data_IF_212214932011
#
_entry.id   IF_212214932011
#
_cell.length_a   1.000
_cell.length_b   1.000
_cell.length_c   1.000
_cell.angle_alpha   90.00
_cell.angle_beta   90.00
_cell.angle_gamma   90.00
#
_symmetry.space_group_name_H-M   'P 1'
#
loop_
_entity.id
_entity.type
_entity.pdbx_description
1 polymer ?
#
# COMPACT_ATOMS: atom_id res chain seq x y z
N UNK A 1 -12.40 -15.19 7.84
CA UNK A 1 -11.85 -14.07 6.93
C UNK A 1 -10.46 -13.61 7.62
N UNK A 2 -9.51 -13.84 6.37
CA UNK A 2 -7.99 -13.39 7.40
C UNK A 2 -7.81 -12.11 5.68
N UNK A 3 -7.81 -10.95 6.05
CA UNK A 3 -7.42 -9.76 5.58
C UNK A 3 -5.69 -9.50 5.02
N UNK A 4 -5.58 -9.08 3.86
CA UNK A 4 -4.16 -8.92 3.29
C UNK A 4 -4.01 -7.25 4.62
N UNK A 5 -4.61 -6.54 4.67
CA UNK A 5 -4.14 -5.43 5.34
C UNK A 5 -3.74 -5.75 6.50
N UNK A 6 -4.10 -6.27 7.61
CA UNK A 6 -4.41 -6.67 8.67
C UNK A 6 -3.23 -7.50 8.85
N UNK A 7 -2.70 -8.62 7.94
CA UNK A 7 -1.32 -8.85 7.46
C UNK A 7 -0.18 -8.39 7.54
N UNK A 8 -0.17 -6.88 6.51
CA UNK A 8 0.72 -6.38 6.22
C UNK A 8 0.90 -5.02 7.28
N UNK A 9 -0.44 -4.52 7.67
CA UNK A 9 0.08 -4.02 8.54
C UNK A 9 0.68 -4.30 10.19
N UNK A 10 0.65 -5.82 9.97
CA UNK A 10 1.64 -6.60 10.96
C UNK A 10 2.78 -6.66 10.81
N UNK A 11 3.37 -6.70 9.42
CA UNK A 11 4.80 -6.93 8.56
C UNK A 11 5.41 -5.73 9.06
N UNK A 12 4.29 -4.11 8.72
CA UNK A 12 5.19 -2.81 8.70
C UNK A 12 5.64 -2.58 10.56
N UNK A 13 4.51 -3.28 11.50
CA UNK A 13 5.12 -2.83 12.46
C UNK A 13 5.37 -3.93 13.49
N UNK A 14 6.05 -5.26 13.00
CA UNK A 14 6.89 -6.01 13.31
C UNK A 14 8.26 -5.54 12.66
N UNK A 15 8.41 -5.28 11.14
CA UNK A 15 9.74 -4.84 10.50
C UNK A 15 10.10 -3.23 11.30
N UNK A 16 9.39 -2.64 11.83
CA UNK A 16 9.60 -1.00 12.64
C UNK A 16 10.39 -1.75 13.97
N UNK A 17 9.38 -2.63 14.72
CA UNK A 17 9.87 -2.74 15.80
C UNK A 17 11.29 -3.81 16.18
N UNK A 18 11.55 -4.53 14.86
CA UNK A 18 13.02 -4.74 14.85
C UNK A 18 13.87 -4.20 14.40
N UNK A 19 13.77 -3.09 13.20
CA UNK A 19 14.40 -1.77 13.64
C UNK A 19 14.88 -0.96 14.39
N UNK A 20 13.94 -0.62 15.83
CA UNK A 20 14.27 0.21 17.04
C UNK A 20 14.76 -0.77 18.31
N UNK A 21 14.67 -2.36 18.04
CA UNK A 21 15.28 -3.45 19.25
C UNK A 21 15.81 -4.57 18.64
N UNK A 22 16.13 -4.83 17.50
CA UNK A 22 16.93 -5.87 17.40
C UNK A 22 16.73 -6.81 17.79
N UNK A 23 15.30 -7.12 18.41
CA UNK A 23 14.57 -8.39 19.17
C UNK A 23 14.27 -9.26 17.90
N UNK A 24 15.07 -10.28 17.33
CA UNK A 24 14.58 -11.25 16.51
C UNK A 24 13.46 -11.49 16.23
N UNK A 25 12.17 -12.09 17.50
CA UNK A 25 11.29 -12.36 17.99
C UNK A 25 10.74 -11.41 16.49
N UNK A 26 10.48 -10.07 16.14
CA UNK A 26 9.86 -9.36 15.46
C UNK A 26 10.23 -9.73 13.95
N UNK A 27 11.77 -9.74 13.21
CA UNK A 27 11.84 -9.86 12.03
C UNK A 27 11.38 -11.87 11.92
N UNK A 28 11.59 -12.43 12.59
CA UNK A 28 10.75 -14.03 12.51
C UNK A 28 9.11 -14.33 12.20
N UNK A 29 8.44 -12.98 12.75
CA UNK A 29 6.93 -12.75 13.26
C UNK A 29 6.55 -12.63 11.32
N UNK A 30 7.74 -11.27 11.01
CA UNK A 30 7.28 -10.59 9.80
C UNK A 30 8.02 -11.46 8.54
N UNK A 31 8.57 -12.68 8.60
CA UNK A 31 9.05 -13.47 7.52
C UNK A 31 7.99 -14.50 7.31
N UNK A 32 7.71 -15.24 8.45
CA UNK A 32 6.79 -16.13 8.82
C UNK A 32 5.34 -15.36 8.21
N UNK A 33 4.89 -14.12 8.34
CA UNK A 33 3.18 -13.67 7.47
C UNK A 33 3.61 -13.16 6.33
N UNK A 34 4.86 -13.11 5.74
CA UNK A 34 5.21 -12.96 4.82
C UNK A 34 5.24 -13.71 3.84
N UNK A 35 6.19 -15.12 4.24
CA UNK A 35 5.52 -16.13 4.20
C UNK A 35 4.32 -16.79 3.67
N UNK A 36 3.73 -16.54 4.85
CA UNK A 36 2.27 -17.43 4.52
C UNK A 36 1.17 -16.54 3.39
N UNK A 37 1.30 -15.11 3.38
CA UNK A 37 0.45 -14.48 2.07
C UNK A 37 0.87 -15.06 0.83
N UNK A 38 2.17 -14.84 0.77
CA UNK A 38 2.66 -16.17 -1.03
C UNK A 38 1.98 -17.09 -0.91
N UNK A 39 2.42 -18.05 -0.35
CA UNK A 39 2.42 -19.58 0.00
C UNK A 39 0.54 -19.59 0.00
N UNK A 40 -0.43 -18.76 0.70
CA UNK A 40 -2.07 -19.21 0.77
C UNK A 40 -2.55 -17.71 -0.59
N UNK A 41 -1.42 -17.85 -1.34
CA UNK A 41 -1.63 -17.26 -3.35
C UNK A 41 -2.60 -15.99 -2.81
N UNK A 42 -2.45 -15.09 -1.37
CA UNK A 42 -2.76 -13.63 -0.89
C UNK A 42 -2.11 -12.52 -1.72
N UNK A 43 -0.53 -12.88 -2.37
CA UNK A 43 0.02 -12.19 -3.23
C UNK A 43 0.26 -12.97 -4.08
N UNK A 44 0.13 -12.81 -5.61
CA UNK A 44 -0.07 -13.10 -6.65
C UNK A 44 1.60 -13.67 -6.59
N UNK A 45 2.11 -14.87 -7.18
CA UNK A 45 3.82 -14.83 -7.02
C UNK A 45 4.36 -13.71 -8.53
N UNK A 46 3.42 -13.74 -9.73
CA UNK A 46 3.75 -13.21 -10.79
C UNK A 46 3.75 -12.22 -11.44
N UNK A 47 2.37 -11.42 -10.84
CA UNK A 47 1.64 -10.37 -11.01
C UNK A 47 2.05 -9.42 -9.58
N UNK A 48 2.22 -9.80 -8.64
CA UNK A 48 2.50 -9.12 -7.65
C UNK A 48 1.24 -8.35 -6.75
N UNK A 49 0.53 -9.06 -7.36
CA UNK A 49 -0.98 -8.69 -7.34
C UNK A 49 -1.77 -9.18 -5.78
N UNK A 50 -1.77 -8.46 -5.02
CA UNK A 50 -2.36 -8.95 -3.56
C UNK A 50 -3.92 -9.04 -3.27
N UNK A 51 -4.67 -9.97 -3.47
CA UNK A 51 -5.74 -9.78 -3.11
C UNK A 51 -6.27 -9.64 -1.57
N UNK A 52 -8.05 -8.76 -1.24
CA UNK A 52 -8.40 -8.14 -0.60
C UNK A 52 -8.32 -9.23 0.64
N UNK A 53 -8.46 -10.87 0.70
CA UNK A 53 -8.20 -11.73 1.85
C UNK A 53 -8.86 -13.15 1.18
N UNK A 54 -8.59 -14.14 2.28
CA UNK A 54 -9.40 -15.53 1.81
C UNK A 54 -10.47 -15.93 3.05
N UNK A 55 -11.24 -16.62 2.25
CA UNK A 55 -12.27 -17.22 3.64
C UNK A 55 -11.42 -18.17 4.21
N UNK A 56 -11.83 -18.06 5.54
CA UNK A 56 -10.69 -18.71 6.87
C UNK A 56 -11.06 -20.31 6.44
N UNK A 57 -12.43 -20.51 6.08
CA UNK A 57 -12.99 -22.16 6.14
C UNK A 57 -12.36 -22.75 4.62
N UNK A 58 -13.01 -22.00 3.74
CA UNK A 58 -13.07 -22.63 2.18
C UNK A 58 -11.62 -22.60 1.36
N UNK A 59 -11.04 -21.30 2.50
CA UNK A 59 -9.79 -20.57 1.71
C UNK A 59 -10.03 -20.54 0.24
N UNK A 60 -11.09 -19.73 -0.40
CA UNK A 60 -11.01 -19.01 -1.17
C UNK A 60 -10.62 -17.42 -0.77
N UNK A 61 -10.08 -16.78 -1.67
CA UNK A 61 -9.51 -15.39 -2.27
C UNK A 61 -10.78 -14.94 -2.37
N UNK A 62 -11.05 -13.55 -1.59
CA UNK A 62 -11.13 -12.49 -2.57
C UNK A 62 -10.89 -11.77 -3.27
N UNK A 63 -11.26 -11.60 -4.56
CA UNK A 63 -10.35 -11.32 -6.08
C UNK A 63 -10.53 -9.52 -6.28
N UNK A 64 -11.05 -8.94 -4.72
CA UNK A 64 -10.90 -7.06 -4.84
C UNK A 64 -9.59 -7.13 -4.90
N UNK A 65 -8.90 -6.06 -5.14
CA UNK A 65 -7.74 -5.45 -5.24
C UNK A 65 -7.73 -4.16 -4.96
N UNK A 66 -6.88 -3.28 -4.03
CA UNK A 66 -6.42 -2.09 -3.38
C UNK A 66 -5.19 -2.04 -3.04
N UNK A 67 -4.91 -0.48 -3.16
CA UNK A 67 -3.77 0.06 -3.53
C UNK A 67 -2.71 0.11 -2.09
N UNK A 68 -3.53 -0.50 -1.09
CA UNK A 68 -2.84 0.03 0.53
C UNK A 68 -2.32 -1.36 0.80
N UNK A 69 -2.89 -2.57 0.23
CA UNK A 69 -2.52 -3.96 0.17
C UNK A 69 -0.07 -3.73 0.01
N UNK A 70 -0.80 -3.17 -1.13
CA UNK A 70 1.13 -3.26 -1.40
C UNK A 70 1.68 -1.89 -0.84
N UNK A 71 0.77 -1.30 -1.10
CA UNK A 71 1.39 0.31 -0.43
C UNK A 71 2.17 0.07 1.30
N UNK A 72 1.39 -0.62 1.98
CA UNK A 72 1.87 -1.34 3.49
C UNK A 72 3.06 -2.12 3.34
N UNK A 73 3.20 -3.11 2.65
CA UNK A 73 4.15 -4.19 2.43
C UNK A 73 5.38 -3.25 2.01
N UNK A 74 5.18 -2.44 1.28
CA UNK A 74 6.68 -1.83 0.83
C UNK A 74 6.99 -0.79 1.60
N UNK A 75 6.46 -0.37 2.52
CA UNK A 75 6.93 0.32 3.85
C UNK A 75 7.61 -1.49 4.98
N UNK A 76 6.98 -2.10 4.75
CA UNK A 76 7.79 -3.05 6.27
C UNK A 76 8.94 -3.78 5.24
N UNK A 77 9.12 -4.54 4.23
CA UNK A 77 9.95 -4.66 3.59
C UNK A 77 10.49 -3.70 3.33
N UNK A 78 11.09 -2.18 3.48
CA UNK A 78 11.91 -1.61 3.21
C UNK A 78 12.62 -1.53 4.44
N UNK A 79 11.73 -1.08 5.63
CA UNK A 79 12.02 -1.34 6.64
C UNK A 79 13.50 -2.41 7.19
N UNK A 80 12.27 -3.65 6.70
CA UNK A 80 13.37 -4.68 6.69
C UNK A 80 15.01 -4.57 6.16
N UNK A 81 14.77 -4.46 4.51
CA UNK A 81 15.79 -4.00 4.21
C UNK A 81 16.81 -3.41 4.80
N UNK A 82 16.91 -1.59 5.60
CA UNK A 82 17.41 -1.01 6.17
C UNK A 82 17.99 -1.81 7.43
N UNK A 83 17.28 -2.71 8.04
CA UNK A 83 17.63 -3.09 9.08
C UNK A 83 18.37 -4.11 9.47
N UNK A 84 18.71 -5.12 8.51
CA UNK A 84 19.25 -6.16 8.30
C UNK A 84 20.20 -6.15 7.43
N UNK A 85 20.29 -5.38 5.77
CA UNK A 85 20.95 -5.71 4.91
C UNK A 85 20.93 -5.82 3.88
N UNK A 86 19.40 -6.99 4.26
CA UNK A 86 19.31 -8.27 3.10
C UNK A 86 18.32 -7.58 2.00
N UNK A 87 19.01 -7.86 0.79
CA UNK A 87 18.77 -7.28 -0.64
C UNK A 87 17.25 -8.03 -0.58
N UNK A 88 16.84 -9.19 -0.90
CA UNK A 88 15.79 -10.13 -0.74
C UNK A 88 14.63 -9.27 -0.29
N UNK A 89 14.78 -8.44 0.62
CA UNK A 89 13.48 -7.62 1.32
C UNK A 89 13.70 -6.13 0.66
N UNK A 90 14.18 -5.77 -0.26
CA UNK A 90 14.51 -4.47 -1.20
C UNK A 90 13.68 -5.29 -2.58
N UNK A 91 14.11 -6.18 -2.60
CA UNK A 91 13.58 -6.58 -4.32
C UNK A 91 12.26 -7.09 -4.37
N UNK A 92 11.67 -7.09 -2.86
CA UNK A 92 10.31 -7.96 -2.81
C UNK A 92 9.49 -6.33 -2.67
N UNK A 93 10.04 -5.25 -2.27
CA UNK A 93 9.35 -4.02 -2.16
C UNK A 93 9.56 -3.44 -3.65
N UNK A 94 10.49 -3.59 -4.34
CA UNK A 94 10.26 -3.15 -5.74
C UNK A 94 9.25 -3.56 -6.45
N UNK A 95 9.05 -5.10 -6.33
CA UNK A 95 7.89 -5.76 -7.25
C UNK A 95 6.58 -5.50 -6.82
N UNK A 96 6.39 -4.91 -5.49
CA UNK A 96 4.95 -4.19 -5.17
C UNK A 96 4.86 -2.90 -5.50
N UNK A 97 6.15 -2.13 -5.87
CA UNK A 97 5.88 -0.88 -6.55
C UNK A 97 5.99 -1.02 -7.92
N UNK A 98 6.67 -2.03 -8.82
CA UNK A 98 5.73 -1.94 -9.68
C UNK A 98 4.58 -2.65 -10.11
N UNK A 99 3.46 -3.16 -8.93
CA UNK A 99 2.35 -3.53 -9.21
C UNK A 99 1.49 -1.80 -8.99
N UNK A 100 2.01 -1.66 -7.78
CA UNK A 100 1.18 -0.09 -7.73
C UNK A 100 1.42 1.01 -9.22
N UNK A 101 2.47 0.62 -10.00
CA UNK A 101 2.88 1.70 -11.03
C UNK A 101 2.07 0.86 -12.15
N UNK A 102 1.94 -0.21 -12.49
CA UNK A 102 1.34 -0.56 -13.14
C UNK A 102 -0.76 -1.10 -13.05
N UNK A 103 -0.79 -1.00 -12.07
CA UNK A 103 -2.50 -1.58 -12.05
C UNK A 103 -3.09 -0.04 -11.16
N UNK A 104 -2.08 0.88 -10.80
CA UNK A 104 -3.13 1.76 -9.36
C UNK A 104 -1.98 3.01 -10.12
N UNK A 105 -1.97 3.02 -11.23
CA UNK A 105 -1.94 4.87 -11.92
C UNK A 105 -2.67 4.33 -12.98
N UNK A 106 -3.05 5.89 -13.51
CA UNK A 106 -3.45 6.34 -14.49
C UNK A 106 -2.97 7.87 -15.09
N UNK A 107 -2.26 7.65 -16.32
CA UNK A 107 -1.05 8.80 -16.68
C UNK A 107 -0.56 9.01 -14.84
N UNK A 108 0.14 8.57 -14.78
CA UNK A 108 1.18 7.99 -13.51
C UNK A 108 0.47 8.89 -12.39
N UNK A 109 -1.05 8.97 -12.32
CA UNK A 109 -1.72 9.44 -10.77
C UNK A 109 -1.99 8.37 -10.02
N UNK A 110 -2.03 8.29 -9.38
CA UNK A 110 -2.41 6.98 -8.42
C UNK A 110 -4.22 7.28 -8.10
N UNK A 111 -4.40 6.04 -8.58
CA UNK A 111 -5.87 5.55 -7.72
C UNK A 111 -6.20 4.06 -7.74
N UNK A 112 -7.65 3.81 -7.32
CA UNK A 112 -7.68 2.36 -7.24
C UNK A 112 -8.98 2.15 -8.14
N UNK A 113 -8.57 0.93 -9.16
CA UNK A 113 -9.82 0.71 -9.94
C UNK A 113 -11.38 0.22 -9.38
N UNK A 114 -11.23 0.02 -7.84
CA UNK A 114 -12.09 -0.47 -7.20
C UNK A 114 -13.28 0.39 -7.10
N UNK A 115 -12.61 1.55 -7.15
CA UNK A 115 -13.38 2.53 -6.69
C UNK A 115 -13.92 3.90 -7.80
N UNK A 116 -14.10 3.54 -8.53
CA UNK A 116 -14.35 3.89 -10.20
C UNK A 116 -13.21 4.01 -11.33
N UNK A 117 -13.38 3.96 -12.60
CA UNK A 117 -12.88 4.41 -13.66
C UNK A 117 -11.52 5.24 -14.05
N UNK A 118 -11.44 6.35 -12.84
CA UNK A 118 -10.79 7.35 -13.23
C UNK A 118 -10.02 7.75 -11.70
N UNK A 119 -8.95 8.33 -11.67
CA UNK A 119 -8.30 9.17 -10.32
C UNK A 119 -9.79 9.72 -9.96
N UNK A 120 -10.13 9.55 -8.63
CA UNK A 120 -10.81 10.40 -7.78
C UNK A 120 -10.02 10.86 -6.12
N UNK A 121 -10.31 11.92 -5.57
CA UNK A 121 -9.44 12.67 -5.38
C UNK A 121 -9.50 12.86 -3.42
N UNK A 122 -8.65 12.43 -2.85
CA UNK A 122 -7.84 11.36 -2.35
C UNK A 122 -8.89 10.81 -1.59
N UNK A 123 -9.10 9.26 -1.71
CA UNK A 123 -9.51 8.52 -1.04
C UNK A 123 -8.55 7.52 0.06
N UNK A 124 -9.31 6.86 1.22
CA UNK A 124 -8.19 6.72 2.31
C UNK A 124 -7.12 5.06 2.12
N UNK A 125 -7.33 5.08 0.57
CA UNK A 125 -6.36 3.78 0.96
C UNK A 125 -5.31 4.67 0.04
N UNK A 126 -5.49 5.43 -0.72
CA UNK A 126 -3.86 6.08 -1.42
C UNK A 126 -3.01 6.80 -0.09
N UNK A 127 -3.44 7.45 0.71
CA UNK A 127 -2.59 7.57 1.85
C UNK A 127 -1.61 7.01 2.52
N UNK A 128 -1.69 5.46 2.42
CA UNK A 128 -0.47 4.64 3.00
C UNK A 128 0.00 4.50 1.60
N UNK A 129 -0.10 4.33 0.34
CA UNK A 129 0.54 4.11 -0.99
C UNK A 129 1.60 5.41 -0.98
N UNK A 130 0.99 6.97 -0.93
CA UNK A 130 2.08 7.79 -0.50
C UNK A 130 3.02 7.87 0.28
N UNK A 131 2.65 7.79 2.17
CA UNK A 131 3.22 7.33 2.91
C UNK A 131 4.67 6.52 2.56
N UNK A 132 4.57 5.25 1.94
CA UNK A 132 4.98 4.22 1.77
C UNK A 132 5.97 4.35 0.91
N UNK A 133 5.80 4.54 -0.99
CA UNK A 133 6.53 4.84 -1.47
C UNK A 133 7.55 5.99 -1.53
N UNK A 134 7.43 6.86 -0.29
CA UNK A 134 7.92 8.20 -0.10
C UNK A 134 8.94 7.21 0.70
N UNK A 135 8.93 6.44 1.84
CA UNK A 135 9.95 5.59 2.13
C UNK A 135 10.70 4.76 1.46
N UNK A 136 10.25 4.37 0.63
CA UNK A 136 11.18 3.47 -0.42
C UNK A 136 12.18 4.31 -0.67
N UNK A 137 11.74 5.46 -1.10
CA UNK A 137 12.37 6.41 -1.77
C UNK A 137 14.14 6.46 -1.13
N UNK A 138 13.94 7.17 0.23
CA UNK A 138 14.81 7.41 0.92
C UNK A 138 15.63 6.12 1.55
N UNK A 139 15.16 5.01 1.09
CA UNK A 139 16.01 3.67 1.41
C UNK A 139 16.72 3.10 0.19
N UNK A 140 15.81 2.85 -0.81
CA UNK A 140 16.19 2.63 -2.15
C UNK A 140 17.38 2.77 -2.97
N UNK A 141 18.67 2.66 -3.22
CA UNK A 141 19.60 3.00 -4.44
C UNK A 141 19.69 3.07 -5.86
N UNK A 142 18.23 2.64 -5.92
CA UNK A 142 17.64 2.39 -7.42
C UNK A 142 17.34 4.02 -8.09
N UNK A 143 18.30 4.36 -8.93
CA UNK A 143 18.13 5.55 -9.46
C UNK A 143 16.67 5.48 -10.38
N UNK A 144 16.03 4.48 -11.46
CA UNK A 144 15.23 4.11 -12.18
C UNK A 144 14.30 4.40 -11.21
N UNK A 145 13.83 3.29 -10.28
CA UNK A 145 12.78 3.02 -9.25
C UNK A 145 12.70 4.53 -8.49
N UNK A 146 13.83 5.41 -7.98
CA UNK A 146 13.93 7.00 -7.56
C UNK A 146 13.12 7.59 -8.54
N UNK A 147 13.23 7.90 -9.75
CA UNK A 147 12.73 8.31 -10.95
C UNK A 147 11.35 8.18 -11.11
N UNK A 148 10.81 7.09 -11.05
CA UNK A 148 9.42 6.38 -11.00
C UNK A 148 8.11 6.71 -9.84
N UNK A 149 8.95 7.08 -8.94
CA UNK A 149 8.46 7.14 -7.56
C UNK A 149 8.05 9.10 -7.68
N UNK A 150 9.19 9.63 -8.10
CA UNK A 150 9.24 11.12 -8.28
C UNK A 150 8.03 11.37 -9.03
N UNK A 151 7.72 10.28 -10.09
CA UNK A 151 6.94 11.04 -11.42
C UNK A 151 5.66 10.58 -10.83
N UNK A 152 5.29 9.30 -10.08
CA UNK A 152 4.04 9.39 -9.60
C UNK A 152 3.50 9.74 -8.51
N UNK A 153 4.79 10.31 -7.54
CA UNK A 153 3.96 11.63 -6.00
C UNK A 153 4.06 12.63 -6.59
N UNK A 154 4.86 13.25 -8.45
CA UNK A 154 4.17 14.45 -8.51
C UNK A 154 3.16 14.33 -9.15
N UNK A 155 3.03 13.51 -10.30
CA UNK A 155 1.35 13.81 -10.77
C UNK A 155 0.31 13.91 -9.79
N UNK A 156 0.41 12.94 -9.34
CA UNK A 156 -0.56 12.62 -8.11
C UNK A 156 -0.57 13.57 -7.35
N UNK A 157 0.15 14.20 -6.95
CA UNK A 157 0.24 15.17 -5.84
C UNK A 157 -0.69 16.54 -6.85
N UNK A 158 0.16 17.08 -7.75
CA UNK A 158 -0.72 18.26 -8.87
C UNK A 158 -2.00 17.57 -9.00
N UNK A 159 -2.85 16.33 -9.16
CA UNK A 159 -3.72 16.11 -9.05
C UNK A 159 -4.24 16.36 -7.93
N UNK A 160 -4.32 15.87 -6.84
CA UNK A 160 -4.82 16.34 -5.20
C UNK A 160 -4.72 17.28 -4.89
N UNK A 161 -4.22 17.98 -4.97
CA UNK A 161 -3.87 20.18 -4.70
C UNK A 161 -4.85 20.76 -6.17
N UNK A 162 -4.94 20.53 -7.17
CA UNK A 162 -5.80 21.29 -8.12
C UNK A 162 -7.31 21.74 -7.35
N UNK A 163 -7.86 21.08 -6.96
CA UNK A 163 -9.20 21.56 -5.82
C UNK A 163 -9.09 22.62 -4.73
N UNK A 164 -7.89 22.64 -4.53
CA UNK A 164 -7.21 23.50 -3.69
C UNK A 164 -7.98 25.31 -3.21
N UNK A 165 -8.49 25.39 -2.22
CA UNK A 165 -9.10 27.07 -2.68
C UNK A 165 -8.06 27.92 -1.61
N UNK A 166 -8.51 29.37 -2.07
CA UNK A 166 -7.36 30.26 -1.41
C UNK A 166 -7.02 30.45 0.14
N UNK A 167 -8.06 29.33 1.09
CA UNK A 167 -7.85 28.89 2.31
C UNK A 167 -7.16 27.50 2.73
N UNK A 168 -6.95 26.49 1.66
CA UNK A 168 -6.02 25.61 1.87
C UNK A 168 -7.24 24.48 2.12
N UNK A 169 -8.56 24.71 1.54
CA UNK A 169 -9.60 23.69 1.72
C UNK A 169 -8.84 22.50 0.69
N UNK A 170 -8.56 21.51 0.42
CA UNK A 170 -8.44 20.79 -0.39
C UNK A 170 -9.16 19.23 -0.03
N UNK A 171 -9.80 19.36 1.01
CA UNK A 171 -11.04 18.28 1.28
C UNK A 171 -11.60 18.79 0.58
N UNK A 172 -12.60 17.96 -0.77
CA UNK A 172 -13.95 18.24 -1.62
C UNK A 172 -14.60 19.52 -0.59
N UNK A 173 -15.45 19.92 -1.01
CA UNK A 173 -16.42 21.17 -0.79
C UNK A 173 -17.15 20.08 -0.85
N UNK A 174 -17.63 19.23 0.13
CA UNK A 174 -18.20 18.04 0.59
C UNK A 174 -19.61 18.83 1.15
N UNK A 175 -20.47 19.35 -0.26
CA UNK A 175 -21.76 19.54 -0.40
C UNK A 175 -22.41 18.82 1.03
N UNK A 176 -22.49 19.11 1.70
CA UNK A 176 -23.44 18.56 3.57
C UNK A 176 -24.75 17.44 2.71
N UNK A 177 -25.29 18.32 1.91
CA UNK A 177 -26.87 18.01 1.25
C UNK A 177 -26.32 15.99 0.50
N UNK A 178 -25.27 15.52 0.25
CA UNK A 178 -24.52 14.12 -0.02
C UNK A 178 -24.21 13.41 0.80
N UNK A 179 -24.08 14.08 2.40
CA UNK A 179 -23.49 12.72 3.32
C UNK A 179 -25.17 12.34 3.47
N UNK A 180 -25.48 11.28 2.92
CA UNK A 180 -26.26 10.38 3.68
C UNK A 180 -25.06 9.06 4.52
N UNK A 181 -25.46 9.65 5.32
CA UNK A 181 -23.94 8.76 6.19
C UNK A 181 -24.06 7.22 6.34
N UNK A 182 -23.50 6.48 5.41
CA UNK A 182 -22.80 5.20 5.13
C UNK A 182 -22.81 5.11 6.51
N UNK A 183 -23.07 5.40 7.47
CA UNK A 183 -23.30 4.45 8.85
C UNK A 183 -24.63 3.47 9.05
N UNK A 184 -24.29 2.62 8.48
CA UNK A 184 -25.58 1.50 8.79
C UNK A 184 -24.37 0.03 9.32
N UNK A 185 -23.96 0.22 10.46
CA UNK A 185 -23.82 -0.57 11.17
C UNK A 185 -25.40 -0.67 12.10
N UNK A 186 -26.28 -1.04 11.59
CA UNK A 186 -27.20 -1.55 12.38
C UNK A 186 -26.86 -3.18 13.24
N UNK A 187 -26.96 -2.74 14.85
CA UNK A 187 -26.54 -3.81 15.65
C UNK A 187 -27.19 -4.85 15.75
#
# INVERSE_FOLDING_TARGET
YKSSITNAQHIEMGARLYAYTKNQVYKDYVDRIYTWMKSSSLIDPTTYAVSDGLDSRSCTLNPNYFSYHSGVLISGLAHMFKATGDTTYLQEAHKHFARIVSYFTINNVLYDPSRGSAPLMPNGFLWPVYRSIGVLYSITTDDSVKASIRTVMAASAAFNFQPCNSIWYCIRDLDPSKFVCFFGFVY
#
